data_IF_121365011337
#
_entry.id   IF_121365011337
#
_cell.length_a   1.000
_cell.length_b   1.000
_cell.length_c   1.000
_cell.angle_alpha   90.00
_cell.angle_beta   90.00
_cell.angle_gamma   90.00
#
_symmetry.space_group_name_H-M   'P 1'
#
loop_
_entity.id
_entity.type
_entity.pdbx_description
1 polymer ?
#
# COMPACT_ATOMS: atom_id res chain seq x y z
N UNK A 1 -2.48 11.22 -25.98
CA UNK A 1 -3.64 10.64 -24.72
C UNK A 1 -3.72 11.06 -23.68
N UNK A 2 -5.27 11.54 -22.75
CA UNK A 2 -5.14 12.05 -21.78
C UNK A 2 -4.88 11.42 -20.35
N UNK A 3 -4.17 11.79 -19.13
CA UNK A 3 -4.15 10.89 -17.80
C UNK A 3 -5.46 11.42 -17.43
N UNK A 4 -6.59 10.08 -17.42
CA UNK A 4 -7.57 10.08 -16.36
C UNK A 4 -7.73 8.30 -15.44
N UNK A 5 -8.57 8.36 -14.78
CA UNK A 5 -8.74 7.29 -14.10
C UNK A 5 -9.23 6.12 -14.89
N UNK A 6 -8.16 4.90 -14.46
CA UNK A 6 -8.27 3.41 -15.11
C UNK A 6 -7.11 3.34 -16.33
N UNK A 7 -6.19 4.41 -16.68
CA UNK A 7 -4.79 4.83 -17.38
C UNK A 7 -3.75 4.12 -16.82
N UNK A 8 -3.03 3.54 -17.57
CA UNK A 8 -1.38 3.06 -17.66
C UNK A 8 -0.67 4.61 -18.17
N UNK A 9 0.01 4.92 -17.00
CA UNK A 9 0.95 6.20 -17.08
C UNK A 9 2.90 5.67 -17.08
N UNK A 10 3.21 6.04 -18.11
CA UNK A 10 4.52 5.86 -17.60
C UNK A 10 5.03 7.15 -17.65
N UNK A 11 5.96 7.51 -16.79
CA UNK A 11 6.55 8.79 -17.04
C UNK A 11 8.06 8.25 -16.19
N UNK A 12 8.72 9.63 -16.26
CA UNK A 12 10.03 9.84 -15.32
C UNK A 12 10.25 10.82 -14.47
N UNK A 13 10.85 11.33 -13.96
CA UNK A 13 10.42 11.92 -12.51
C UNK A 13 12.30 12.30 -12.17
N UNK A 14 11.83 13.32 -11.09
CA UNK A 14 13.72 13.78 -10.33
C UNK A 14 12.68 13.73 -9.01
N UNK A 15 13.06 13.40 -8.39
CA UNK A 15 12.67 14.11 -6.78
C UNK A 15 14.07 14.72 -5.97
N UNK A 16 13.54 15.72 -5.94
CA UNK A 16 14.88 16.87 -4.80
C UNK A 16 14.10 16.97 -3.63
N UNK A 17 14.72 16.23 -2.65
CA UNK A 17 14.59 16.91 -0.94
C UNK A 17 16.34 17.36 -0.46
N UNK A 18 15.86 18.69 0.27
CA UNK A 18 16.79 19.81 0.89
C UNK A 18 17.68 20.06 -0.32
N UNK A 19 17.45 19.59 -1.65
CA UNK A 19 18.97 20.08 -2.84
C UNK A 19 19.16 19.22 -3.02
N UNK A 20 18.84 18.16 -2.48
CA UNK A 20 19.89 16.65 -3.27
C UNK A 20 18.23 15.89 -4.09
N UNK A 21 19.12 15.11 -5.11
CA UNK A 21 18.13 13.87 -5.84
C UNK A 21 18.39 12.73 -4.86
N UNK A 22 16.81 12.88 -4.22
CA UNK A 22 16.64 11.60 -3.38
C UNK A 22 16.08 10.55 -4.28
N UNK A 23 15.75 10.48 -5.20
CA UNK A 23 15.30 9.35 -5.90
C UNK A 23 14.75 9.74 -7.65
N UNK A 24 14.96 9.22 -8.61
CA UNK A 24 14.63 9.10 -9.91
C UNK A 24 14.12 7.83 -10.63
N UNK A 25 13.44 8.33 -11.53
CA UNK A 25 12.91 7.38 -12.78
C UNK A 25 13.37 8.10 -13.79
N UNK A 26 14.06 7.06 -14.76
CA UNK A 26 14.84 7.88 -16.06
C UNK A 26 13.90 6.87 -17.32
N UNK A 27 14.55 7.04 -18.76
CA UNK A 27 13.94 6.58 -19.42
C UNK A 27 14.19 5.17 -19.82
N UNK A 28 15.45 4.70 -19.42
CA UNK A 28 15.45 3.63 -19.41
C UNK A 28 14.72 2.70 -17.76
N UNK A 29 14.21 3.23 -16.96
CA UNK A 29 13.62 2.37 -15.84
C UNK A 29 13.08 3.79 -15.55
N UNK A 30 11.64 3.55 -16.26
CA UNK A 30 10.34 4.43 -16.15
C UNK A 30 9.29 4.09 -14.64
N UNK A 31 9.11 5.32 -14.35
CA UNK A 31 8.12 4.60 -13.20
C UNK A 31 6.58 4.71 -14.39
N UNK A 32 5.81 3.56 -13.86
CA UNK A 32 4.84 3.19 -14.50
C UNK A 32 3.92 2.49 -13.67
N UNK A 33 2.49 3.25 -13.69
CA UNK A 33 1.37 2.85 -12.78
C UNK A 33 0.33 3.04 -13.19
N UNK A 34 -0.91 2.70 -12.45
CA UNK A 34 -2.31 2.70 -13.43
C UNK A 34 -2.99 4.04 -12.18
N UNK A 35 -3.47 4.85 -12.82
CA UNK A 35 -4.05 6.52 -12.64
C UNK A 35 -5.25 5.84 -11.88
N UNK A 36 -5.46 6.44 -10.40
CA UNK A 36 -6.62 6.28 -9.25
C UNK A 36 -6.75 5.29 -9.20
N UNK A 37 -5.98 4.52 -8.42
CA UNK A 37 -5.55 2.91 -8.32
C UNK A 37 -5.15 3.32 -6.45
N UNK A 38 -4.40 5.06 -6.05
CA UNK A 38 -3.94 4.80 -5.20
C UNK A 38 -2.54 4.46 -5.11
N UNK A 39 -2.10 4.01 -5.96
CA UNK A 39 -0.40 3.62 -6.08
C UNK A 39 0.50 4.70 -5.78
N UNK A 40 0.26 5.65 -6.00
CA UNK A 40 1.30 6.80 -5.54
C UNK A 40 0.38 7.90 -4.69
N UNK A 41 1.43 8.90 -4.16
CA UNK A 41 0.91 9.81 -3.44
C UNK A 41 -0.34 10.42 -3.81
N UNK A 42 -1.67 10.73 -3.25
CA UNK A 42 -2.47 11.51 -3.70
C UNK A 42 -2.76 12.56 -4.10
N UNK A 43 -1.77 13.21 -3.77
CA UNK A 43 -1.82 14.59 -4.17
C UNK A 43 -0.92 14.61 -5.76
N UNK A 44 0.41 13.96 -6.02
CA UNK A 44 1.28 13.16 -7.34
C UNK A 44 0.12 13.20 -8.43
N UNK A 45 -0.93 12.31 -7.79
CA UNK A 45 -1.94 11.63 -8.82
C UNK A 45 -2.77 12.84 -9.25
N UNK A 46 -2.95 13.93 -8.47
CA UNK A 46 -4.09 15.32 -8.65
C UNK A 46 -3.04 15.71 -9.71
N UNK A 47 -1.74 16.01 -9.25
CA UNK A 47 -0.87 17.39 -10.17
C UNK A 47 -0.56 16.79 -11.42
N UNK A 48 -0.97 15.38 -11.64
CA UNK A 48 -0.63 15.05 -12.96
C UNK A 48 -1.91 14.91 -14.23
N UNK A 49 -3.11 14.44 -13.35
CA UNK A 49 -4.00 14.48 -13.53
C UNK A 49 -4.27 15.69 -14.74
N UNK A 50 -4.86 14.57 -16.26
CA UNK A 50 -5.31 16.00 -17.21
C UNK A 50 -3.96 16.32 -18.45
N UNK A 51 -3.41 15.59 -17.71
CA UNK A 51 -1.69 15.87 -18.65
C UNK A 51 -1.48 15.17 -19.50
N UNK A 52 -0.93 15.10 -20.54
CA UNK A 52 -0.66 14.11 -22.25
C UNK A 52 0.41 13.62 -22.25
N UNK A 53 0.57 12.58 -22.76
CA UNK A 53 2.01 12.58 -23.49
C UNK A 53 2.97 13.20 -24.24
N UNK A 54 4.25 13.51 -23.59
CA UNK A 54 5.39 14.22 -24.11
C UNK A 54 5.22 15.90 -23.20
N UNK A 55 4.43 15.71 -22.21
CA UNK A 55 3.88 17.08 -21.07
C UNK A 55 5.12 16.84 -19.86
N UNK A 56 5.43 17.98 -19.48
CA UNK A 56 6.28 17.97 -18.64
C UNK A 56 5.77 18.39 -17.31
N UNK A 57 5.86 18.22 -16.19
CA UNK A 57 5.37 18.63 -14.80
C UNK A 57 6.30 18.81 -14.08
N UNK A 58 6.10 19.83 -13.08
CA UNK A 58 6.68 20.63 -11.88
C UNK A 58 6.04 20.94 -11.10
N UNK A 59 6.33 20.37 -9.84
CA UNK A 59 5.19 20.71 -8.77
C UNK A 59 5.92 20.36 -7.31
N UNK A 60 5.62 20.79 -6.33
CA UNK A 60 6.31 20.91 -4.71
C UNK A 60 5.11 20.11 -3.76
N UNK A 61 5.37 19.15 -3.05
CA UNK A 61 4.43 19.01 -2.13
C UNK A 61 4.84 19.48 -0.65
N UNK A 62 3.92 19.68 0.27
CA UNK A 62 4.30 19.90 1.44
C UNK A 62 4.48 18.23 1.99
N UNK A 63 5.15 18.31 3.68
CA UNK A 63 5.42 17.45 3.89
C UNK A 63 3.86 16.96 4.65
N UNK A 64 2.82 17.64 4.34
CA UNK A 64 1.70 17.34 4.49
C UNK A 64 0.37 16.61 3.47
N UNK A 65 0.88 16.75 2.25
CA UNK A 65 0.30 16.41 0.98
C UNK A 65 1.44 15.01 0.97
N UNK A 66 2.62 14.58 1.27
CA UNK A 66 3.27 13.78 1.05
C UNK A 66 2.84 12.66 1.85
N UNK A 67 4.29 12.41 2.61
CA UNK A 67 4.43 11.09 3.50
C UNK A 67 4.01 11.89 4.94
N UNK A 68 3.71 13.00 5.42
CA UNK A 68 3.58 13.55 6.59
C UNK A 68 4.18 14.08 7.49
N UNK A 69 3.80 14.79 8.45
CA UNK A 69 5.06 15.56 9.46
C UNK A 69 6.15 14.67 10.08
N UNK A 70 6.84 14.63 10.47
CA UNK A 70 8.00 14.13 11.11
C UNK A 70 7.50 14.24 12.48
N UNK A 71 6.84 12.84 13.41
CA UNK A 71 6.48 12.86 14.59
C UNK A 71 7.64 12.28 15.11
N UNK A 72 8.42 13.13 16.66
CA UNK A 72 9.21 12.37 17.25
C UNK A 72 8.13 11.54 18.32
N UNK A 73 7.13 11.08 18.57
CA UNK A 73 6.64 10.04 19.21
C UNK A 73 6.83 8.90 18.49
N UNK A 74 7.34 8.74 17.42
CA UNK A 74 7.66 7.55 16.24
C UNK A 74 9.21 7.10 16.97
N UNK A 75 10.04 8.09 17.46
CA UNK A 75 11.18 8.15 17.62
C UNK A 75 11.02 6.88 19.71
N UNK A 76 11.42 5.57 19.23
CA UNK A 76 11.46 4.57 20.44
C UNK A 76 12.45 4.26 20.45
N UNK A 77 12.87 4.03 21.78
CA UNK A 77 13.91 3.56 22.63
C UNK A 77 13.65 1.72 22.51
N UNK A 78 14.55 0.81 21.49
CA UNK A 78 13.76 -0.32 22.31
C UNK A 78 14.90 -1.39 22.67
N UNK A 79 14.82 -2.40 23.75
CA UNK A 79 15.74 -3.02 24.30
C UNK A 79 16.75 -3.95 23.61
N UNK A 80 17.90 -3.75 23.89
CA UNK A 80 18.98 -4.79 23.18
C UNK A 80 18.09 -5.89 22.89
N UNK A 81 17.42 -6.27 24.04
CA UNK A 81 16.99 -7.84 23.61
C UNK A 81 15.56 -8.33 22.42
N UNK A 82 15.52 -7.37 21.69
CA UNK A 82 14.40 -6.80 20.62
C UNK A 82 15.74 -7.52 19.81
N UNK A 83 16.70 -7.11 19.74
CA UNK A 83 17.38 -7.60 18.34
C UNK A 83 18.21 -8.89 18.62
N UNK A 84 17.77 -9.78 19.58
CA UNK A 84 18.25 -11.07 19.67
C UNK A 84 17.12 -11.94 19.13
N UNK A 85 18.20 -12.84 18.36
CA UNK A 85 17.45 -14.03 17.52
C UNK A 85 18.32 -15.12 17.66
N UNK A 86 17.31 -16.29 18.38
CA UNK A 86 17.60 -17.58 18.75
C UNK A 86 18.84 -17.14 19.69
N UNK A 87 18.75 -16.44 21.12
CA UNK A 87 19.65 -16.18 22.36
C UNK A 87 20.52 -15.11 21.72
N UNK A 88 21.17 -15.17 20.48
CA UNK A 88 22.21 -14.12 20.03
C UNK A 88 21.90 -12.49 19.85
N UNK A 89 22.19 -11.86 20.38
CA UNK A 89 22.29 -10.57 19.88
C UNK A 89 23.38 -10.17 18.39
N UNK A 90 22.21 -9.57 17.92
CA UNK A 90 22.77 -9.32 16.49
C UNK A 90 23.52 -8.32 16.10
N UNK A 91 24.20 -7.71 16.88
CA UNK A 91 25.32 -6.23 16.29
C UNK A 91 25.22 -5.70 14.91
N UNK A 92 24.93 -6.50 14.17
CA UNK A 92 24.96 -5.79 12.92
C UNK A 92 23.56 -5.26 12.22
N UNK A 93 22.26 -6.06 13.28
CA UNK A 93 20.91 -5.23 13.12
C UNK A 93 21.01 -4.07 13.64
N UNK A 94 22.30 -3.07 14.81
CA UNK A 94 21.83 -2.14 15.57
C UNK A 94 22.84 -1.07 14.64
N UNK A 95 23.76 -1.39 13.48
CA UNK A 95 23.94 -0.52 12.72
C UNK A 95 23.58 0.55 12.68
N UNK A 96 24.09 2.25 12.83
CA UNK A 96 23.22 3.12 12.76
C UNK A 96 22.26 3.52 10.76
N UNK A 97 21.16 4.28 10.86
CA UNK A 97 21.11 4.34 9.23
C UNK A 97 20.66 3.08 8.72
N UNK A 98 20.55 1.78 9.43
CA UNK A 98 20.36 0.79 8.84
C UNK A 98 18.78 0.62 9.58
N UNK A 99 17.72 0.41 8.17
CA UNK A 99 16.46 0.25 8.01
C UNK A 99 16.20 -1.71 8.71
N UNK A 100 15.70 -1.45 9.24
CA UNK A 100 14.77 -3.39 9.57
C UNK A 100 13.44 -3.04 9.32
N UNK A 101 12.66 -4.22 9.07
CA UNK A 101 11.48 -4.70 9.45
C UNK A 101 11.20 -4.87 10.97
N UNK A 102 10.37 -4.41 11.73
CA UNK A 102 10.03 -4.78 12.99
C UNK A 102 8.35 -5.20 12.70
N UNK A 103 8.08 -5.93 13.68
CA UNK A 103 6.60 -6.42 13.80
C UNK A 103 6.08 -5.05 14.63
N UNK A 104 5.05 -4.92 14.28
CA UNK A 104 4.28 -4.30 15.44
C UNK A 104 2.90 -4.99 16.17
N UNK A 105 2.69 -4.05 17.07
CA UNK A 105 1.51 -4.60 18.23
C UNK A 105 0.27 -5.33 17.24
N UNK A 106 0.15 -4.78 16.36
CA UNK A 106 -1.36 -5.60 15.64
C UNK A 106 -0.90 -6.18 14.57
N UNK A 107 0.59 -6.54 14.76
CA UNK A 107 0.74 -8.18 13.93
C UNK A 107 1.64 -7.53 12.42
N UNK A 108 1.40 -5.96 11.94
CA UNK A 108 1.53 -5.60 10.90
C UNK A 108 2.91 -5.58 10.35
N UNK A 109 3.55 -5.23 9.58
CA UNK A 109 5.20 -5.14 9.47
C UNK A 109 5.76 -3.53 9.35
N UNK A 110 6.10 -2.99 10.32
CA UNK A 110 6.65 -1.88 9.97
C UNK A 110 8.23 -1.63 9.77
N UNK A 111 8.60 -0.68 9.15
CA UNK A 111 9.92 -0.37 8.61
C UNK A 111 10.65 0.53 9.52
N UNK A 112 11.69 0.41 10.51
CA UNK A 112 11.81 1.28 11.14
C UNK A 112 13.63 1.04 11.18
N UNK A 113 14.29 2.84 11.15
CA UNK A 113 15.92 3.04 10.57
C UNK A 113 16.41 3.52 12.13
N UNK A 114 17.68 2.61 12.57
CA UNK A 114 18.53 2.63 13.65
C UNK A 114 19.26 4.16 13.64
N UNK A 115 18.18 4.81 14.46
CA UNK A 115 18.98 6.72 14.82
C UNK A 115 20.37 6.42 15.78
N UNK A 116 20.33 6.07 16.81
CA UNK A 116 21.41 5.69 17.77
C UNK A 116 21.10 4.22 18.63
N UNK A 117 22.46 3.98 19.01
CA UNK A 117 22.74 2.87 19.78
C UNK A 117 23.02 3.55 20.90
N UNK A 118 22.08 3.17 22.08
CA UNK A 118 22.79 3.38 23.57
C UNK A 118 23.23 2.37 24.84
N UNK A 119 23.74 2.47 25.51
CA UNK A 119 23.91 1.78 26.69
C UNK A 119 23.25 0.71 26.60
N UNK A 120 21.92 0.82 26.93
CA UNK A 120 20.41 -0.20 27.17
C UNK A 120 19.70 -0.39 26.11
N UNK A 121 19.71 0.58 24.92
CA UNK A 121 18.75 0.02 24.17
C UNK A 121 19.15 0.57 22.85
N UNK A 122 18.28 0.67 21.79
CA UNK A 122 18.67 1.01 19.94
C UNK A 122 17.50 1.65 20.19
N UNK A 123 18.21 3.30 20.08
CA UNK A 123 16.87 4.44 19.62
C UNK A 123 16.34 4.04 17.93
N UNK A 124 15.08 3.73 17.90
CA UNK A 124 14.50 3.49 16.46
C UNK A 124 13.82 4.46 16.07
N UNK A 125 14.19 5.02 14.76
CA UNK A 125 12.97 6.21 14.08
C UNK A 125 11.79 4.97 13.04
N UNK A 126 10.50 5.61 12.94
CA UNK A 126 9.15 5.09 12.98
C UNK A 126 9.03 6.06 11.64
N UNK A 127 9.22 6.71 11.70
CA UNK A 127 8.86 7.65 10.64
C UNK A 127 9.30 7.11 9.58
N UNK A 128 8.67 7.84 8.18
CA UNK A 128 8.90 7.66 6.79
C UNK A 128 10.49 8.31 6.48
N UNK A 129 11.22 7.81 5.76
CA UNK A 129 12.18 8.50 5.19
C UNK A 129 12.17 9.89 4.86
N UNK A 130 10.93 10.20 3.95
CA UNK A 130 10.75 11.54 3.52
C UNK A 130 9.96 12.21 4.19
N UNK A 131 9.24 12.00 5.72
CA UNK A 131 8.46 12.23 6.54
C UNK A 131 8.97 13.90 7.10
N UNK A 132 8.26 14.78 6.90
CA UNK A 132 8.66 16.18 7.39
C UNK A 132 9.29 16.76 6.27
N UNK A 133 9.73 16.32 5.24
CA UNK A 133 10.30 16.89 4.52
C UNK A 133 9.32 17.70 3.21
N UNK A 134 9.90 18.33 2.02
CA UNK A 134 9.01 19.03 1.54
C UNK A 134 10.02 18.44 0.26
N UNK A 135 9.11 17.74 -1.18
CA UNK A 135 9.34 16.77 -1.93
C UNK A 135 9.34 17.60 -3.18
N UNK A 136 10.15 18.21 -4.19
CA UNK A 136 9.65 18.88 -5.73
C UNK A 136 9.95 17.63 -6.43
N UNK A 137 9.06 17.93 -6.87
CA UNK A 137 8.94 16.89 -8.40
C UNK A 137 9.21 17.15 -9.26
N UNK A 138 9.59 16.96 -10.79
CA UNK A 138 10.08 17.24 -11.87
C UNK A 138 10.17 16.10 -12.61
N UNK A 139 9.44 16.34 -13.64
CA UNK A 139 9.22 14.82 -14.88
C UNK A 139 8.74 15.09 -15.87
N UNK A 140 8.64 13.54 -17.10
CA UNK A 140 7.93 14.00 -18.47
C UNK A 140 6.80 12.82 -18.31
N UNK A 141 5.95 13.31 -18.97
CA UNK A 141 5.12 11.80 -19.24
C UNK A 141 5.54 11.23 -20.78
N UNK A 142 5.79 10.01 -20.45
CA UNK A 142 6.39 9.21 -21.65
C UNK A 142 5.15 8.41 -22.85
N UNK A 143 4.34 8.06 -21.77
CA UNK A 143 3.34 7.69 -22.01
C UNK A 143 1.82 7.72 -21.45
N UNK A 144 0.60 7.21 -22.09
CA UNK A 144 -0.62 7.07 -21.47
C UNK A 144 -1.64 6.62 -22.43
N UNK A 145 -1.64 5.02 -21.47
CA UNK A 145 -2.97 4.26 -22.62
C UNK A 145 -3.47 3.58 -21.97
N UNK A 146 -4.81 3.25 -21.84
CA UNK A 146 -6.19 1.91 -21.36
C UNK A 146 -5.09 0.97 -20.56
N UNK A 147 -5.98 0.61 -19.29
CA UNK A 147 -5.42 0.04 -18.33
C UNK A 147 -6.27 -1.58 -19.30
N UNK A 148 -5.77 -2.84 -19.00
CA UNK A 148 -6.54 -3.91 -19.65
C UNK A 148 -7.40 -4.29 -18.37
N UNK A 149 -8.72 -4.77 -18.27
CA UNK A 149 -9.41 -5.80 -17.49
C UNK A 149 -8.72 -6.45 -16.46
N UNK A 150 -7.63 -6.99 -16.91
CA UNK A 150 -6.63 -7.77 -16.01
C UNK A 150 -5.68 -6.97 -15.55
N UNK A 151 -5.27 -5.93 -15.79
CA UNK A 151 -4.39 -4.82 -15.20
C UNK A 151 -4.85 -4.33 -14.19
N UNK A 152 -6.12 -4.01 -14.11
CA UNK A 152 -7.25 -3.67 -13.56
C UNK A 152 -7.61 -4.45 -11.83
N UNK A 153 -7.62 -5.37 -12.31
CA UNK A 153 -7.61 -6.17 -11.45
C UNK A 153 -6.57 -7.65 -10.70
N UNK A 154 -5.70 -7.34 -11.55
CA UNK A 154 -4.68 -7.86 -10.68
C UNK A 154 -3.50 -6.65 -10.54
N UNK A 155 -3.27 -5.77 -10.90
CA UNK A 155 -2.06 -4.87 -11.19
C UNK A 155 -1.26 -4.73 -12.24
N UNK A 156 -0.48 -3.84 -12.61
CA UNK A 156 0.18 -3.79 -13.65
C UNK A 156 1.52 -5.15 -13.66
N UNK A 157 1.75 -5.46 -12.70
CA UNK A 157 2.91 -6.40 -12.33
C UNK A 157 2.12 -7.52 -11.76
N UNK A 158 1.14 -8.05 -11.94
CA UNK A 158 0.76 -8.68 -10.59
C UNK A 158 0.80 -8.77 -9.50
N UNK A 159 0.95 -6.88 -8.93
CA UNK A 159 0.13 -6.50 -8.04
C UNK A 159 -0.72 -6.71 -7.41
N UNK A 160 -0.83 -7.11 -6.05
CA UNK A 160 -2.35 -6.94 -5.51
C UNK A 160 -2.82 -5.10 -5.24
N UNK A 161 -4.05 -5.23 -6.07
CA UNK A 161 -4.76 -3.77 -6.14
C UNK A 161 -5.76 -4.09 -4.80
N UNK A 162 -5.64 -2.97 -3.74
CA UNK A 162 -6.80 -3.57 -2.40
C UNK A 162 -7.77 -3.32 -3.18
N UNK A 163 -9.28 -4.40 -3.13
CA UNK A 163 -10.18 -3.93 -3.49
C UNK A 163 -10.91 -2.66 -3.40
N UNK A 164 -11.08 -2.35 -4.35
CA UNK A 164 -12.27 -0.68 -3.72
C UNK A 164 -13.46 -0.91 -2.41
N UNK A 165 -13.56 0.00 -1.86
CA UNK A 165 -14.42 -0.16 -1.16
C UNK A 165 -16.03 -0.39 -1.19
N UNK A 166 -16.18 -1.82 -1.63
CA UNK A 166 -17.47 -1.42 -1.84
C UNK A 166 -17.85 -2.91 -2.20
N UNK A 167 -16.84 -3.76 -2.20
CA UNK A 167 -17.40 -5.38 -1.84
C UNK A 167 -16.16 -5.98 -0.49
N UNK A 168 -17.22 -5.84 0.44
CA UNK A 168 -16.84 -6.39 1.59
C UNK A 168 -17.28 -8.18 1.55
N UNK A 169 -16.18 -8.57 0.64
CA UNK A 169 -16.38 -10.03 0.76
C UNK A 169 -16.33 -10.62 2.21
N UNK A 170 -17.21 -11.38 2.87
CA UNK A 170 -17.14 -12.33 4.07
C UNK A 170 -16.03 -12.83 4.54
N UNK A 171 -14.59 -11.94 4.92
CA UNK A 171 -13.55 -12.40 5.65
C UNK A 171 -13.60 -12.71 6.61
N UNK A 172 -14.16 -13.74 7.08
CA UNK A 172 -14.04 -14.31 8.37
C UNK A 172 -12.95 -15.06 8.40
N UNK A 173 -12.00 -14.90 9.61
CA UNK A 173 -10.98 -16.17 10.02
C UNK A 173 -11.19 -17.75 9.81
N UNK A 174 -11.33 -17.93 8.18
CA UNK A 174 -12.12 -19.17 7.44
C UNK A 174 -12.30 -19.37 6.37
N UNK A 175 -11.40 -20.55 5.98
CA UNK A 175 -10.85 -20.79 4.42
C UNK A 175 -12.60 -20.76 3.68
N UNK A 176 -13.05 -19.76 3.86
CA UNK A 176 -14.34 -20.05 3.04
C UNK A 176 -13.66 -19.54 1.33
N UNK A 177 -14.22 -19.46 0.36
CA UNK A 177 -13.98 -18.71 -0.89
C UNK A 177 -15.53 -18.91 -0.92
N UNK A 178 -15.84 -16.89 -1.58
CA UNK A 178 -17.04 -16.88 -2.40
C UNK A 178 -16.66 -16.38 -3.52
N UNK A 179 -17.07 -17.43 -4.49
CA UNK A 179 -17.44 -17.59 -5.89
C UNK A 179 -18.57 -16.13 -6.12
N UNK A 180 -18.36 -15.43 -7.47
CA UNK A 180 -19.18 -14.64 -7.74
C UNK A 180 -19.92 -15.59 -8.71
N UNK A 181 -21.03 -16.19 -8.93
CA UNK A 181 -21.52 -17.00 -9.19
C UNK A 181 -23.20 -15.79 -9.46
N UNK A 182 -23.27 -15.50 -10.90
CA UNK A 182 -24.47 -14.97 -10.63
C UNK A 182 -26.13 -15.79 -10.09
N UNK A 183 -25.86 -16.73 -9.36
CA UNK A 183 -26.76 -17.26 -8.49
C UNK A 183 -25.91 -17.83 -7.28
N UNK A 184 -26.13 -16.81 -6.25
CA UNK A 184 -24.98 -17.07 -4.79
C UNK A 184 -24.63 -18.31 -4.30
N UNK A 185 -23.74 -19.18 -4.39
CA UNK A 185 -23.27 -20.00 -3.57
C UNK A 185 -22.25 -19.63 -2.54
N UNK A 186 -22.68 -19.62 -1.28
CA UNK A 186 -21.39 -19.43 -0.32
C UNK A 186 -21.22 -20.76 0.45
N UNK A 187 -20.05 -21.13 0.20
CA UNK A 187 -19.60 -22.50 1.09
C UNK A 187 -18.16 -22.10 2.28
N UNK A 188 -19.22 -22.67 3.10
CA UNK A 188 -18.08 -22.65 4.78
C UNK A 188 -17.40 -23.92 4.62
N UNK A 189 -16.25 -23.93 4.98
CA UNK A 189 -15.23 -25.01 5.04
C UNK A 189 -15.53 -25.79 6.15
N UNK A 190 -16.41 -27.00 6.46
CA UNK A 190 -17.16 -27.72 6.98
C UNK A 190 -18.18 -28.07 6.89
N UNK A 191 -19.01 -29.07 6.78
CA UNK A 191 -20.06 -29.26 6.97
C UNK A 191 -21.82 -28.04 6.88
N UNK A 192 -21.85 -27.58 5.83
CA UNK A 192 -22.97 -26.59 5.62
C UNK A 192 -23.01 -26.15 4.01
N UNK A 193 -24.21 -26.40 3.66
CA UNK A 193 -24.15 -26.09 1.93
C UNK A 193 -24.93 -24.84 2.27
N UNK A 194 -24.89 -23.39 1.77
CA UNK A 194 -26.04 -22.97 1.16
C UNK A 194 -26.77 -23.05 0.46
N UNK A 195 -28.08 -23.05 0.68
CA UNK A 195 -28.83 -23.20 -0.50
C UNK A 195 -29.62 -21.66 -1.04
N UNK A 196 -29.51 -22.26 -2.21
CA UNK A 196 -30.27 -21.19 -3.46
C UNK A 196 -31.49 -20.30 -2.94
N UNK A 197 -31.73 -19.11 -2.55
CA UNK A 197 -32.61 -18.66 -2.32
C UNK A 197 -33.56 -18.02 -3.85
N UNK A 198 -34.54 -18.55 -3.76
CA UNK A 198 -35.24 -18.24 -5.12
C UNK A 198 -35.55 -16.69 -5.15
N UNK A 199 -35.48 -15.74 -4.19
CA UNK A 199 -35.76 -14.48 -4.32
C UNK A 199 -34.74 -13.19 -4.85
N UNK A 200 -33.31 -13.84 -4.89
CA UNK A 200 -32.48 -12.69 -5.19
C UNK A 200 -32.31 -11.70 -3.76
N UNK A 201 -32.39 -12.63 -2.94
CA UNK A 201 -31.99 -11.67 -1.68
C UNK A 201 -30.45 -12.56 -1.11
N UNK A 202 -29.50 -11.84 -1.11
CA UNK A 202 -28.22 -12.38 -0.67
C UNK A 202 -27.88 -13.09 0.99
N UNK A 203 -27.71 -14.20 1.01
CA UNK A 203 -27.72 -14.59 2.41
C UNK A 203 -26.89 -14.16 3.28
N UNK A 204 -26.11 -12.95 3.39
CA UNK A 204 -25.14 -12.04 3.84
C UNK A 204 -25.64 -11.27 4.92
N UNK A 205 -26.62 -11.46 6.27
CA UNK A 205 -26.49 -10.72 7.08
C UNK A 205 -25.41 -9.93 8.02
N UNK A 206 -25.29 -8.48 8.13
CA UNK A 206 -24.39 -8.12 8.99
C UNK A 206 -24.95 -8.79 10.35
N UNK A 207 -23.76 -8.80 11.13
CA UNK A 207 -23.32 -9.75 12.34
C UNK A 207 -23.21 -11.38 12.50
N UNK A 208 -22.06 -11.73 12.29
CA UNK A 208 -21.04 -12.15 12.73
C UNK A 208 -21.63 -13.52 12.91
N UNK A 209 -22.85 -14.22 12.64
CA UNK A 209 -23.00 -15.33 13.18
C UNK A 209 -24.59 -16.16 11.50
N UNK A 210 -23.33 -17.23 11.11
CA UNK A 210 -23.97 -18.07 10.22
C UNK A 210 -24.99 -17.56 9.30
N UNK A 211 -24.72 -17.75 8.41
CA UNK A 211 -25.35 -17.33 6.88
C UNK A 211 -26.60 -18.35 6.54
N UNK A 212 -26.32 -19.25 7.23
CA UNK A 212 -27.87 -20.21 6.97
C UNK A 212 -29.03 -20.22 7.90
N UNK A 213 -29.82 -20.39 7.64
CA UNK A 213 -31.15 -20.40 8.45
C UNK A 213 -31.42 -21.68 7.87
N UNK A 214 -31.36 -23.09 8.97
CA UNK A 214 -31.76 -24.44 8.65
C UNK A 214 -33.63 -23.63 8.50
N UNK A 215 -34.29 -24.18 7.75
CA UNK A 215 -35.35 -24.10 7.43
C UNK A 215 -36.46 -25.69 7.01
N UNK A 216 -36.96 -25.70 8.51
CA UNK A 216 -37.52 -27.17 8.55
C UNK A 216 -39.10 -27.40 7.74
#
# INVERSE_FOLDING_TARGET
>A
MKIEKDKVVVLTYELEVDGEIADRASEERPLDYIHGTHMLLPKFEAEVDGLSEGDNFSFTLTPEEGYGPYDEAKVIELPKSAFTVEGVLREDLMEIGRTLPMMGKDGGILYATVKEVTENGVIMDFNDRMAGKTLNFKGTILSVRDATEKELREGLHGEYLPPEEGHRCCHGKGKGHCHKHGEGHCHEGGEGHCHEHKDGEGCCHEGGEGCCHDKD
#
